data_IF_688062123321
#
_entry.id   IF_688062123321
#
_cell.length_a   1.000
_cell.length_b   1.000
_cell.length_c   1.000
_cell.angle_alpha   90.00
_cell.angle_beta   90.00
_cell.angle_gamma   90.00
#
_symmetry.space_group_name_H-M   'P 1'
#
loop_
_entity.id
_entity.type
_entity.pdbx_description
1 polymer ?
#
# COMPACT_ATOMS: atom_id res chain seq x y z
N UNK A 1 -6.27 -28.77 -6.99
CA UNK A 1 -6.78 -27.80 -5.81
C UNK A 1 -4.90 -27.57 -4.97
N UNK A 2 -4.37 -26.60 -5.76
CA UNK A 2 -2.62 -26.68 -5.19
C UNK A 2 -2.26 -25.38 -5.83
N UNK A 3 -2.56 -24.70 -7.04
CA UNK A 3 -1.51 -23.35 -6.87
C UNK A 3 -2.41 -21.98 -6.83
N UNK A 4 -3.85 -22.19 -7.43
CA UNK A 4 -4.90 -21.29 -7.06
C UNK A 4 -4.61 -20.27 -5.43
N UNK A 5 -4.87 -21.42 -4.12
CA UNK A 5 -4.84 -21.47 -3.06
C UNK A 5 -3.47 -21.09 -2.61
N UNK A 6 -2.52 -21.33 -3.03
CA UNK A 6 -1.05 -20.48 -2.63
C UNK A 6 -0.64 -19.25 -3.27
N UNK A 7 -1.33 -18.81 -4.34
CA UNK A 7 -1.22 -17.98 -5.20
C UNK A 7 -2.12 -16.82 -4.45
N UNK A 8 -3.46 -17.11 -4.06
CA UNK A 8 -4.01 -15.94 -3.57
C UNK A 8 -3.94 -15.58 -1.69
N UNK A 9 -3.16 -16.76 -1.17
CA UNK A 9 -2.24 -16.18 0.44
C UNK A 9 -1.03 -15.81 0.25
N UNK A 10 -0.65 -15.66 -1.07
CA UNK A 10 0.55 -15.42 -1.43
C UNK A 10 0.31 -13.76 -1.29
N UNK A 11 -1.24 -13.49 -2.28
CA UNK A 11 -1.76 -12.03 -2.00
C UNK A 11 -2.03 -11.38 -1.24
N UNK A 12 -2.85 -12.13 -0.52
CA UNK A 12 -3.36 -11.57 0.74
C UNK A 12 -2.54 -10.97 1.64
N UNK A 13 -1.11 -12.30 1.89
CA UNK A 13 0.13 -11.24 2.42
C UNK A 13 0.66 -10.45 1.83
N UNK A 14 0.91 -10.27 0.44
CA UNK A 14 1.27 -8.95 0.10
C UNK A 14 0.48 -7.77 0.10
N UNK A 15 -0.98 -7.66 0.33
CA UNK A 15 -1.91 -6.74 0.77
C UNK A 15 -2.10 -6.46 2.16
N UNK A 16 -1.87 -7.47 3.54
CA UNK A 16 -2.03 -7.24 4.21
C UNK A 16 -0.32 -5.88 4.60
N UNK A 17 0.76 -6.44 3.46
CA UNK A 17 1.76 -5.69 4.06
C UNK A 17 1.67 -4.35 3.28
N UNK A 18 0.54 -4.06 2.35
CA UNK A 18 0.56 -2.87 1.71
C UNK A 18 -0.19 -2.29 2.70
N UNK A 19 -1.41 -2.65 3.35
CA UNK A 19 -1.87 -2.31 4.23
C UNK A 19 -1.24 -1.75 5.57
N UNK A 20 -0.02 -2.14 6.03
CA UNK A 20 1.32 -1.73 7.36
C UNK A 20 1.18 -0.82 7.00
N UNK A 21 2.10 -0.90 5.27
CA UNK A 21 3.23 0.44 4.91
C UNK A 21 1.99 1.89 4.67
N UNK A 22 0.81 1.37 4.28
CA UNK A 22 -0.08 2.82 3.69
C UNK A 22 -0.40 3.66 5.75
N UNK A 23 -0.63 2.59 5.93
CA UNK A 23 -0.85 3.15 7.82
C UNK A 23 0.04 3.72 8.01
N UNK A 24 2.05 3.36 8.02
CA UNK A 24 2.65 3.81 8.50
C UNK A 24 3.00 5.24 7.88
N UNK A 25 2.45 5.37 6.20
CA UNK A 25 2.93 6.62 5.67
C UNK A 25 1.54 7.55 6.22
N UNK A 26 0.67 7.16 6.75
CA UNK A 26 -0.26 8.46 7.00
C UNK A 26 -0.16 8.37 8.41
N UNK A 27 0.71 7.52 9.28
CA UNK A 27 0.69 7.99 10.93
C UNK A 27 2.22 9.22 10.42
N UNK A 28 3.23 8.97 9.28
CA UNK A 28 3.87 9.80 9.32
C UNK A 28 3.55 11.30 8.79
N UNK A 29 2.44 11.38 8.01
CA UNK A 29 1.81 12.73 7.40
C UNK A 29 1.00 12.79 8.72
N UNK A 30 0.40 12.59 9.88
CA UNK A 30 -0.31 13.19 10.80
C UNK A 30 0.74 13.32 11.95
N UNK A 31 1.67 12.88 12.38
CA UNK A 31 2.82 13.31 12.62
C UNK A 31 3.77 14.66 12.35
N UNK A 32 3.66 15.33 10.94
CA UNK A 32 4.13 16.36 10.56
C UNK A 32 3.10 17.47 10.58
N UNK A 33 1.94 17.10 10.18
CA UNK A 33 0.84 18.24 10.73
C UNK A 33 0.63 18.19 11.70
N UNK A 34 0.30 17.65 12.98
CA UNK A 34 0.30 17.83 14.56
C UNK A 34 1.04 18.88 14.87
N UNK A 35 0.40 20.17 15.20
CA UNK A 35 1.36 21.15 15.45
C UNK A 35 2.35 21.21 16.59
N UNK A 36 1.79 20.00 17.49
CA UNK A 36 2.27 20.05 19.00
C UNK A 36 3.51 19.57 18.96
N UNK A 37 4.46 19.17 18.41
CA UNK A 37 5.93 18.70 17.99
C UNK A 37 6.17 20.12 17.71
N UNK A 38 7.54 20.51 18.59
CA UNK A 38 8.60 21.65 19.08
C UNK A 38 9.32 21.77 17.56
N UNK A 39 9.39 20.59 17.06
CA UNK A 39 10.64 20.19 15.81
C UNK A 39 9.47 20.64 14.34
N UNK A 40 8.05 20.63 14.83
CA UNK A 40 7.09 20.89 13.22
C UNK A 40 8.15 21.71 12.24
N UNK A 41 8.88 22.82 12.48
CA UNK A 41 9.83 23.58 11.89
C UNK A 41 10.47 22.88 11.01
N UNK A 42 11.30 21.58 11.29
CA UNK A 42 12.33 20.88 10.72
C UNK A 42 12.36 19.87 9.64
N UNK A 43 11.26 19.27 9.18
CA UNK A 43 10.63 18.69 8.05
C UNK A 43 10.94 19.33 6.88
N UNK A 44 12.29 19.36 6.35
CA UNK A 44 12.55 20.38 5.10
C UNK A 44 11.46 19.91 4.23
N UNK A 45 10.66 21.07 3.34
CA UNK A 45 10.48 20.55 1.98
C UNK A 45 10.81 19.56 0.97
N UNK A 46 12.14 19.16 1.26
CA UNK A 46 12.93 17.97 0.94
C UNK A 46 12.47 16.49 1.43
N UNK A 47 11.78 16.82 2.60
CA UNK A 47 11.50 15.78 3.54
C UNK A 47 10.08 14.68 3.25
N UNK A 48 9.20 16.49 2.93
CA UNK A 48 7.94 16.48 2.21
C UNK A 48 8.19 15.94 0.67
N UNK A 49 8.76 16.44 -0.17
CA UNK A 49 8.85 15.84 -1.13
C UNK A 49 9.39 14.76 -1.48
N UNK A 50 10.24 13.71 -0.33
CA UNK A 50 10.76 12.51 -0.56
C UNK A 50 9.54 11.53 0.08
N UNK A 51 8.28 11.84 1.10
CA UNK A 51 7.87 11.18 1.45
C UNK A 51 6.55 11.52 0.50
N UNK A 52 6.23 12.35 -0.18
CA UNK A 52 5.24 12.18 -1.31
C UNK A 52 5.84 11.30 -2.50
N UNK A 53 6.89 10.98 -2.78
CA UNK A 53 7.52 10.18 -3.89
C UNK A 53 7.53 9.14 -3.30
N UNK A 54 7.61 8.73 -2.16
CA UNK A 54 7.65 7.30 -1.39
C UNK A 54 5.98 6.71 -1.65
N UNK A 55 4.88 7.63 -1.33
CA UNK A 55 3.85 7.67 -1.41
C UNK A 55 3.34 7.36 -2.89
N UNK A 56 4.05 7.91 -3.59
CA UNK A 56 3.40 8.14 -5.46
C UNK A 56 3.19 6.84 -5.62
N UNK A 57 4.98 6.26 -5.16
CA UNK A 57 5.74 4.82 -5.81
C UNK A 57 4.68 3.67 -4.91
N UNK A 58 4.14 3.63 -3.74
CA UNK A 58 3.66 3.00 -2.88
C UNK A 58 1.92 2.42 -3.79
N UNK A 59 1.41 3.29 -4.18
CA UNK A 59 0.15 3.92 -4.74
C UNK A 59 0.16 3.16 -5.76
N UNK A 60 0.95 3.83 -6.91
CA UNK A 60 1.47 2.65 -8.36
C UNK A 60 1.74 0.95 -7.68
N UNK A 61 2.53 0.83 -6.91
CA UNK A 61 2.17 -0.53 -6.51
C UNK A 61 0.90 -1.01 -6.11
N UNK A 62 0.46 -0.19 -5.33
CA UNK A 62 -1.23 -1.11 -4.87
C UNK A 62 -2.21 -1.08 -5.91
N UNK A 63 -2.13 0.01 -6.66
CA UNK A 63 -3.15 -0.38 -8.14
C UNK A 63 -2.73 -1.92 -8.66
N UNK A 64 -1.16 -1.86 -8.54
CA UNK A 64 -0.79 -3.02 -9.79
C UNK A 64 -1.45 -4.30 -8.98
N UNK A 65 -1.03 -4.13 -7.85
CA UNK A 65 -1.40 -5.67 -6.87
C UNK A 65 -3.00 -5.87 -6.79
N UNK A 66 -3.80 -4.92 -6.85
CA UNK A 66 -5.05 -5.06 -6.91
C UNK A 66 -5.68 -5.53 -7.86
N UNK A 67 -4.73 -4.86 -9.39
CA UNK A 67 -5.68 -5.19 -10.63
C UNK A 67 -5.22 -6.59 -10.78
N UNK A 68 -3.98 -7.28 -10.39
CA UNK A 68 -3.62 -8.58 -10.10
C UNK A 68 -4.96 -9.82 -9.27
N UNK A 69 -5.22 -9.05 -7.98
CA UNK A 69 -6.38 -10.07 -7.37
C UNK A 69 -7.31 -9.79 -8.41
N UNK A 70 -7.88 -8.95 -8.43
CA UNK A 70 -9.11 -8.47 -9.79
C UNK A 70 -9.13 -9.42 -11.09
N UNK A 71 -7.97 -9.27 -11.39
CA UNK A 71 -7.62 -10.70 -12.34
C UNK A 71 -7.89 -12.38 -12.15
N UNK A 72 -7.60 -12.59 -10.69
CA UNK A 72 -7.65 -13.53 -10.30
C UNK A 72 -8.90 -14.28 -9.99
N UNK A 73 -9.50 -12.88 -9.37
CA UNK A 73 -11.23 -13.39 -9.13
C UNK A 73 -11.51 -13.48 -10.29
N UNK A 74 -11.49 -13.10 -11.02
CA UNK A 74 -12.42 -12.98 -12.56
C UNK A 74 -12.25 -14.66 -13.06
N UNK A 75 -10.68 -14.83 -13.13
CA UNK A 75 -10.22 -16.00 -13.56
C UNK A 75 -11.27 -17.40 -12.65
N UNK A 76 -10.77 -17.01 -11.91
CA UNK A 76 -11.94 -17.90 -10.59
C UNK A 76 -13.57 -17.69 -10.93
N UNK A 77 -13.78 -16.70 -10.75
CA UNK A 77 -15.16 -17.37 -11.52
C UNK A 77 -15.66 -17.59 -12.79
N UNK A 78 -14.80 -17.22 -13.78
CA UNK A 78 -15.28 -17.82 -15.26
C UNK A 78 -15.10 -19.53 -14.95
N UNK A 79 -14.32 -19.48 -14.55
CA UNK A 79 -14.01 -21.32 -14.37
C UNK A 79 -14.93 -21.95 -13.29
N UNK A 80 -15.72 -21.44 -12.97
CA UNK A 80 -17.57 -22.16 -12.11
C UNK A 80 -18.45 -21.89 -12.96
N UNK A 81 -18.33 -21.98 -14.24
CA UNK A 81 -19.35 -21.85 -15.20
C UNK A 81 -18.70 -22.54 -16.46
#
# INVERSE_FOLDING_TARGET
>A
MKKKDQELSRLQLEVEKAEVSATEATRILNAMFDSDYPDSHLTSTDSIEHLKEQMDANIIHYRSKLNTVKKLLSEANSQKR
#
